data_IF_340039052378
#
_entry.id   IF_340039052378
#
_cell.length_a   1.000
_cell.length_b   1.000
_cell.length_c   1.000
_cell.angle_alpha   90.00
_cell.angle_beta   90.00
_cell.angle_gamma   90.00
#
_symmetry.space_group_name_H-M   'P 1'
#
loop_
_entity.id
_entity.type
_entity.pdbx_description
1 polymer ?
#
# COMPACT_ATOMS: atom_id res chain seq x y z
N UNK A 1 -3.80 12.42 29.67
CA UNK A 1 -2.73 13.58 28.78
C UNK A 1 -3.92 14.85 28.21
N UNK A 2 -3.73 16.25 28.94
CA UNK A 2 -4.49 16.76 28.02
C UNK A 2 -4.61 17.10 26.95
N UNK A 3 -5.45 16.69 26.55
CA UNK A 3 -5.62 17.28 24.89
C UNK A 3 -5.55 19.24 24.75
N UNK A 4 -4.19 19.04 23.75
CA UNK A 4 -4.03 20.50 23.03
C UNK A 4 -4.39 20.51 21.35
N UNK A 5 -4.76 21.84 21.47
CA UNK A 5 -4.04 22.18 19.52
C UNK A 5 -3.20 22.69 19.74
N UNK A 6 -2.26 22.44 18.63
CA UNK A 6 -0.81 23.03 18.40
C UNK A 6 -0.94 23.65 16.93
N UNK A 7 -0.35 24.69 16.72
CA UNK A 7 -0.62 25.35 15.21
C UNK A 7 0.99 24.89 15.13
N UNK A 8 1.61 24.22 13.63
CA UNK A 8 2.79 24.19 12.88
C UNK A 8 2.97 24.49 11.82
N UNK A 9 3.98 24.98 11.11
CA UNK A 9 4.10 25.55 10.03
C UNK A 9 3.28 24.82 9.06
N UNK A 10 3.87 23.56 9.23
CA UNK A 10 2.84 22.60 7.91
C UNK A 10 1.19 22.41 8.67
N UNK A 11 0.67 22.65 9.48
CA UNK A 11 -0.72 22.50 9.66
C UNK A 11 -0.86 21.92 11.17
N UNK A 12 -2.17 22.37 11.71
CA UNK A 12 -2.62 22.09 13.24
C UNK A 12 -2.95 20.72 13.33
N UNK A 13 -2.26 20.77 15.05
CA UNK A 13 -2.19 19.54 15.25
C UNK A 13 -3.13 19.52 16.46
N UNK A 14 -4.47 18.36 17.10
CA UNK A 14 -5.35 18.78 18.03
C UNK A 14 -4.99 16.74 18.68
N UNK A 15 -4.82 16.79 20.53
CA UNK A 15 -4.55 15.33 20.58
C UNK A 15 -3.30 15.43 21.84
N UNK A 16 -3.28 14.33 22.09
CA UNK A 16 -1.84 14.41 23.54
C UNK A 16 -0.88 15.21 23.13
N UNK A 17 -0.14 15.61 23.93
CA UNK A 17 1.44 16.46 23.70
C UNK A 17 1.80 15.31 24.77
N UNK A 18 3.47 15.21 24.37
CA UNK A 18 4.85 15.20 25.49
C UNK A 18 5.73 16.34 24.89
N UNK A 19 6.49 16.87 25.97
CA UNK A 19 7.24 18.10 25.24
C UNK A 19 7.12 18.73 24.25
N UNK A 20 6.23 19.49 24.46
CA UNK A 20 5.77 20.29 23.41
C UNK A 20 5.32 19.73 21.59
N UNK A 21 5.75 18.62 21.89
CA UNK A 21 5.20 17.29 20.59
C UNK A 21 4.04 16.33 20.65
N UNK A 22 3.42 16.30 19.26
CA UNK A 22 2.52 15.40 18.85
C UNK A 22 2.86 13.82 19.69
N UNK A 23 2.15 13.55 20.26
CA UNK A 23 2.28 12.09 21.13
C UNK A 23 0.87 11.42 21.45
N UNK A 24 0.81 10.23 21.90
CA UNK A 24 -0.20 9.42 21.97
C UNK A 24 -0.97 9.51 20.81
N UNK A 25 -2.95 9.97 21.10
CA UNK A 25 -3.67 10.03 19.83
C UNK A 25 -3.61 11.37 19.83
N UNK A 26 -4.01 11.43 18.27
CA UNK A 26 -4.33 13.04 17.93
C UNK A 26 -4.82 12.90 16.33
N UNK A 27 -5.18 14.00 16.49
CA UNK A 27 -5.25 14.40 14.56
C UNK A 27 -4.52 15.27 14.28
N UNK A 28 -3.42 15.44 13.06
CA UNK A 28 -3.18 16.52 12.12
C UNK A 28 -3.55 16.60 11.05
N UNK A 29 -3.99 18.03 10.52
CA UNK A 29 -4.39 18.62 9.64
C UNK A 29 -3.89 19.46 8.83
N UNK A 30 -3.24 18.70 7.86
CA UNK A 30 -1.87 19.61 7.02
C UNK A 30 -2.72 20.63 6.22
N UNK A 31 -1.84 21.43 5.55
CA UNK A 31 -1.96 22.68 4.81
C UNK A 31 -2.21 22.11 3.34
N UNK A 32 -2.09 21.38 2.58
CA UNK A 32 -1.77 20.68 2.04
C UNK A 32 -3.69 19.81 1.45
N UNK A 33 -4.60 20.27 2.98
CA UNK A 33 -5.76 19.34 3.05
C UNK A 33 -5.49 18.04 3.15
N UNK A 34 -4.15 17.18 3.18
CA UNK A 34 -4.47 16.04 4.31
C UNK A 34 -4.30 15.72 5.35
N UNK A 35 -5.52 15.11 6.08
CA UNK A 35 -5.65 14.65 7.63
C UNK A 35 -5.17 13.40 7.87
N UNK A 36 -4.63 13.28 8.93
CA UNK A 36 -3.88 12.20 10.08
C UNK A 36 -4.59 11.93 10.87
N UNK A 37 -5.11 10.95 11.61
CA UNK A 37 -5.75 10.49 12.76
C UNK A 37 -5.20 9.24 13.23
N UNK A 38 -4.53 9.37 14.32
CA UNK A 38 -3.76 8.16 14.55
C UNK A 38 -2.85 8.29 16.11
N UNK A 39 -1.72 7.42 16.17
CA UNK A 39 -0.81 7.39 17.30
C UNK A 39 0.11 8.29 16.64
N UNK A 40 0.71 8.99 17.51
CA UNK A 40 2.05 9.99 17.44
C UNK A 40 3.31 9.37 18.68
N UNK A 41 4.30 9.28 18.13
CA UNK A 41 5.72 9.35 19.07
C UNK A 41 6.76 10.46 18.83
N UNK A 42 6.83 11.38 19.70
CA UNK A 42 7.93 12.61 19.42
C UNK A 42 7.37 13.21 17.86
N UNK A 43 6.65 13.65 17.83
CA UNK A 43 5.92 14.52 16.69
C UNK A 43 5.33 13.41 15.42
N UNK A 44 6.34 12.37 15.06
CA UNK A 44 5.69 11.83 14.14
C UNK A 44 4.61 10.92 14.11
N UNK A 45 4.14 10.47 12.79
CA UNK A 45 3.07 9.60 12.91
C UNK A 45 3.87 8.23 13.34
N UNK A 46 2.99 7.14 14.19
CA UNK A 46 3.39 6.06 15.17
C UNK A 46 2.77 4.97 15.23
N UNK A 47 2.50 3.70 14.82
CA UNK A 47 2.44 2.75 15.36
C UNK A 47 0.51 2.99 14.19
N UNK A 48 -0.62 2.70 14.96
CA UNK A 48 -1.96 2.69 14.03
C UNK A 48 -2.39 4.26 13.93
N UNK A 49 -2.73 3.98 12.55
CA UNK A 49 -2.76 5.55 11.87
C UNK A 49 -3.61 5.30 10.79
N UNK A 50 -4.54 6.39 10.26
CA UNK A 50 -5.20 6.25 9.15
C UNK A 50 -5.34 7.75 8.36
N UNK A 51 -4.32 7.79 7.18
CA UNK A 51 -4.27 9.35 6.41
C UNK A 51 -5.28 9.40 5.67
N UNK A 52 -5.96 10.26 5.44
CA UNK A 52 -7.12 10.66 4.61
C UNK A 52 -6.52 11.90 3.58
N UNK A 53 -6.01 12.05 1.84
CA UNK A 53 -5.14 12.82 1.52
C UNK A 53 -5.96 13.51 0.62
N UNK A 54 -5.77 14.69 0.21
CA UNK A 54 -6.75 15.82 -0.41
C UNK A 54 -6.59 15.07 -2.08
N UNK A 55 -5.92 14.20 -2.31
CA UNK A 55 -6.32 13.71 -3.68
C UNK A 55 -7.32 12.73 -3.90
N UNK A 56 -7.71 12.16 -2.35
CA UNK A 56 -8.78 11.53 -2.57
C UNK A 56 -8.22 10.13 -2.10
N UNK A 57 -7.24 10.08 -1.73
CA UNK A 57 -6.42 8.60 -1.77
C UNK A 57 -6.33 8.37 0.27
N UNK A 58 -6.62 7.19 0.40
CA UNK A 58 -6.77 6.63 2.07
C UNK A 58 -5.68 5.89 2.28
N UNK A 59 -4.90 5.99 3.16
CA UNK A 59 -4.79 4.96 3.68
C UNK A 59 -5.09 4.64 5.42
N UNK A 60 -4.97 3.18 6.03
CA UNK A 60 -5.38 2.84 7.26
C UNK A 60 -4.41 1.46 7.32
N UNK A 61 -3.18 1.88 8.53
CA UNK A 61 -2.80 0.88 8.66
C UNK A 61 -1.63 1.25 9.81
N UNK A 62 -0.52 0.83 9.86
CA UNK A 62 0.78 0.72 10.91
C UNK A 62 1.86 1.88 10.40
N UNK A 63 2.29 2.79 11.43
CA UNK A 63 3.24 3.46 10.63
C UNK A 63 4.63 3.60 11.91
N UNK A 64 5.57 4.08 11.15
CA UNK A 64 7.27 3.69 12.13
C UNK A 64 7.35 4.96 11.58
N UNK A 65 7.92 5.90 12.12
CA UNK A 65 8.85 7.06 11.75
C UNK A 65 8.30 8.09 11.28
N UNK A 66 7.38 8.10 11.23
CA UNK A 66 6.03 9.20 9.87
C UNK A 66 5.62 8.50 9.02
N UNK A 67 6.34 6.94 8.19
CA UNK A 67 6.06 6.23 7.23
C UNK A 67 5.11 5.38 7.14
N UNK A 68 4.08 4.55 6.26
CA UNK A 68 3.41 3.39 6.24
C UNK A 68 4.51 2.67 6.83
N UNK A 69 4.61 1.91 8.02
CA UNK A 69 5.16 0.19 7.86
C UNK A 69 4.46 -0.39 8.77
N UNK A 70 4.92 -2.12 7.97
CA UNK A 70 4.02 -3.34 8.72
C UNK A 70 2.52 -3.52 7.76
N UNK A 71 1.96 -3.40 8.37
CA UNK A 71 0.52 -4.16 7.68
C UNK A 71 -0.22 -2.88 7.54
N UNK A 72 -0.93 -2.56 6.11
CA UNK A 72 -1.59 -1.65 5.83
C UNK A 72 -2.73 -1.58 5.08
N UNK A 73 -3.38 -0.90 4.18
CA UNK A 73 -4.65 -1.17 3.74
C UNK A 73 -4.03 0.25 2.50
N UNK A 74 -3.87 0.62 1.29
CA UNK A 74 -3.94 1.88 0.50
C UNK A 74 -5.00 1.82 -0.30
N UNK A 75 -5.88 2.55 -0.94
CA UNK A 75 -7.09 2.79 -1.26
C UNK A 75 -7.03 3.94 -1.94
N UNK A 76 -6.71 3.97 -3.73
CA UNK A 76 -6.24 5.22 -4.47
C UNK A 76 -8.02 6.26 -4.99
N UNK A 77 -7.77 7.08 -5.09
CA UNK A 77 -8.95 7.54 -5.69
C UNK A 77 -9.86 6.90 -6.70
N UNK A 78 -8.70 6.47 -7.69
CA UNK A 78 -9.09 4.94 -8.90
C UNK A 78 -9.83 4.40 -8.76
N UNK A 79 -10.16 3.74 -7.43
CA UNK A 79 -10.85 2.39 -6.80
C UNK A 79 -9.76 1.26 -6.96
N UNK A 80 -8.63 1.65 -7.13
CA UNK A 80 -7.43 0.53 -6.48
C UNK A 80 -7.18 0.20 -5.30
N UNK A 81 -6.86 -1.02 -4.77
CA UNK A 81 -6.41 -1.06 -3.43
C UNK A 81 -5.35 -2.08 -3.51
N UNK A 82 -4.53 -1.47 -2.18
CA UNK A 82 -3.00 -2.56 -2.00
C UNK A 82 -3.58 -2.88 -0.67
N UNK A 83 -3.51 -4.20 -0.19
CA UNK A 83 -3.71 -4.64 1.15
C UNK A 83 -2.42 -5.30 1.31
N UNK A 84 -1.83 -5.46 2.34
CA UNK A 84 -0.53 -6.23 2.38
C UNK A 84 0.65 -5.35 3.85
N UNK A 85 2.18 -5.84 3.33
CA UNK A 85 3.59 -5.35 3.95
C UNK A 85 3.66 -3.94 3.08
N UNK A 86 4.12 -3.04 4.08
CA UNK A 86 5.18 -1.63 4.08
C UNK A 86 6.10 -1.46 4.48
N UNK A 87 7.08 -1.07 4.02
CA UNK A 87 8.10 -0.78 5.02
C UNK A 87 8.70 0.90 3.67
N UNK A 88 8.95 1.67 5.12
CA UNK A 88 9.35 3.36 4.66
C UNK A 88 8.52 3.84 3.72
N UNK A 89 6.97 3.41 3.85
CA UNK A 89 6.38 4.19 2.97
C UNK A 89 5.70 3.16 1.19
N UNK A 90 7.05 2.47 1.24
CA UNK A 90 6.93 1.53 0.18
C UNK A 90 6.38 0.04 0.11
N UNK A 91 5.26 -0.72 -0.90
CA UNK A 91 4.84 -1.89 -0.62
C UNK A 91 5.82 -2.43 -0.88
N UNK A 92 6.04 -3.37 0.09
CA UNK A 92 7.20 -4.02 0.30
C UNK A 92 6.88 -5.12 1.41
N UNK A 93 7.28 -6.63 0.79
CA UNK A 93 7.32 -7.99 1.36
C UNK A 93 5.37 -8.51 0.94
N UNK A 94 4.78 -9.32 1.47
CA UNK A 94 3.97 -9.91 0.81
C UNK A 94 2.41 -8.79 0.80
N UNK A 95 1.43 -9.04 0.04
CA UNK A 95 0.67 -8.37 -0.47
C UNK A 95 -0.35 -8.63 -1.36
N UNK A 96 -1.74 -8.08 -1.47
CA UNK A 96 -2.73 -7.88 -2.65
C UNK A 96 -3.31 -6.65 -2.93
N UNK A 97 -2.77 -6.54 -4.45
CA UNK A 97 -2.82 -5.59 -5.20
C UNK A 97 -5.31 -6.21 -5.75
N UNK A 98 -5.52 -5.17 -5.66
CA UNK A 98 -7.72 -5.14 -6.68
C UNK A 98 -7.14 -3.82 -7.38
N UNK A 99 -7.15 -4.04 -8.82
CA UNK A 99 -7.44 -2.85 -9.30
C UNK A 99 -8.93 -2.36 -10.06
N UNK A 100 -9.06 -1.02 -10.00
CA UNK A 100 -10.40 -1.19 -10.12
C UNK A 100 -11.30 -1.83 -11.36
N UNK A 101 -11.01 -2.16 -12.12
CA UNK A 101 -11.17 -2.90 -13.34
C UNK A 101 -11.43 -4.68 -13.24
N UNK A 102 -11.05 -4.99 -11.93
CA UNK A 102 -11.57 -6.17 -11.15
C UNK A 102 -10.00 -7.26 -11.06
N UNK A 103 -9.20 -6.78 -11.87
CA UNK A 103 -7.94 -7.68 -11.93
C UNK A 103 -7.26 -7.58 -10.04
N UNK A 104 -6.64 -8.81 -9.94
CA UNK A 104 -6.20 -8.97 -8.66
C UNK A 104 -4.61 -9.76 -8.85
N UNK A 105 -3.52 -9.23 -7.98
CA UNK A 105 -2.56 -9.81 -7.80
C UNK A 105 -2.20 -10.08 -6.96
N UNK A 106 -1.88 -11.01 -6.07
CA UNK A 106 -1.26 -11.74 -4.53
C UNK A 106 0.05 -11.87 -4.68
N UNK A 107 0.90 -11.43 -4.06
CA UNK A 107 2.32 -11.82 -4.36
C UNK A 107 3.20 -10.82 -3.75
N UNK A 108 4.76 -11.03 -3.79
CA UNK A 108 5.66 -10.27 -3.43
C UNK A 108 5.57 -8.80 -4.08
N UNK A 109 5.85 -7.77 -3.06
CA UNK A 109 6.02 -6.35 -3.48
C UNK A 109 7.61 -5.95 -3.21
N UNK A 110 8.66 -5.28 -3.80
CA UNK A 110 9.21 -4.59 -3.41
C UNK A 110 9.35 -3.52 -4.30
N UNK A 111 9.72 -2.29 -3.06
CA UNK A 111 10.11 -0.69 -3.36
C UNK A 111 9.17 -0.44 -4.41
N UNK A 112 7.36 -0.68 -4.40
CA UNK A 112 6.11 -0.61 -4.97
C UNK A 112 6.22 -1.42 -6.04
N UNK A 113 7.16 -2.48 -6.26
CA UNK A 113 7.13 -3.28 -7.81
C UNK A 113 6.58 -4.76 -7.21
N UNK A 114 5.85 -5.43 -8.38
CA UNK A 114 5.51 -6.86 -7.82
C UNK A 114 7.15 -7.46 -8.33
N UNK A 115 7.59 -8.61 -7.30
CA UNK A 115 8.46 -8.78 -7.81
C UNK A 115 8.50 -10.47 -6.75
N UNK A 116 9.54 -11.37 -6.96
CA UNK A 116 9.09 -12.90 -6.99
C UNK A 116 8.17 -13.44 -7.65
N UNK A 117 7.72 -14.59 -6.61
CA UNK A 117 6.44 -15.58 -6.93
C UNK A 117 4.88 -14.59 -6.72
N UNK A 118 4.14 -14.83 -7.38
CA UNK A 118 2.50 -14.09 -7.31
C UNK A 118 1.67 -14.74 -8.28
N UNK A 119 0.70 -14.31 -8.02
CA UNK A 119 -0.22 -15.01 -8.76
C UNK A 119 -1.15 -13.48 -9.39
N UNK A 120 -1.44 -13.85 -10.67
CA UNK A 120 -2.66 -12.00 -11.58
C UNK A 120 -3.59 -13.32 -11.35
N UNK A 121 -4.74 -12.77 -11.80
CA UNK A 121 -6.03 -13.18 -11.95
C UNK A 121 -6.96 -11.96 -13.05
N UNK A 122 -6.70 -11.73 -14.19
CA UNK A 122 -6.58 -10.85 -15.38
C UNK A 122 -8.29 -10.86 -15.57
N UNK A 123 -9.11 -9.44 -15.62
CA UNK A 123 -10.68 -9.21 -15.97
C UNK A 123 -11.19 -10.09 -16.85
N UNK A 124 -10.94 -10.92 -17.78
CA UNK A 124 -10.99 -12.01 -19.08
C UNK A 124 -11.05 -13.00 -18.28
N UNK A 125 -10.70 -13.15 -16.57
CA UNK A 125 -10.15 -14.64 -16.15
C UNK A 125 -9.43 -15.51 -16.51
N UNK A 126 -8.47 -15.33 -17.50
CA UNK A 126 -7.12 -16.20 -16.97
C UNK A 126 -6.01 -16.02 -15.88
N UNK A 127 -5.73 -16.56 -15.71
CA UNK A 127 -4.61 -16.46 -14.70
C UNK A 127 -3.07 -16.86 -14.67
N UNK A 128 -2.11 -15.90 -14.25
CA UNK A 128 -1.07 -16.31 -14.47
C UNK A 128 -0.28 -16.69 -12.99
N UNK A 129 0.61 -17.39 -12.77
CA UNK A 129 1.67 -17.79 -11.73
C UNK A 129 2.67 -18.26 -11.95
N UNK A 130 3.41 -17.64 -11.32
CA UNK A 130 4.85 -17.47 -11.73
C UNK A 130 5.81 -16.46 -11.25
N UNK A 131 6.46 -16.18 -11.54
CA UNK A 131 7.91 -15.57 -11.57
C UNK A 131 7.73 -13.72 -12.18
N UNK A 132 8.06 -12.48 -10.75
CA UNK A 132 7.73 -11.39 -11.45
C UNK A 132 9.10 -10.65 -11.22
N UNK A 133 9.35 -9.97 -11.98
CA UNK A 133 10.69 -9.07 -12.15
C UNK A 133 10.06 -7.54 -12.51
N UNK A 134 10.03 -6.45 -11.67
CA UNK A 134 9.95 -5.12 -11.71
C UNK A 134 8.12 -5.32 -12.71
N UNK A 135 7.48 -5.72 -11.92
CA UNK A 135 5.77 -5.92 -11.82
C UNK A 135 5.57 -6.09 -13.89
N UNK A 136 6.35 -6.99 -14.57
CA UNK A 136 6.06 -7.65 -15.63
C UNK A 136 6.51 -9.39 -15.05
N UNK A 137 5.79 -10.49 -15.93
CA UNK A 137 5.75 -11.87 -15.71
C UNK A 137 7.39 -12.15 -16.23
N UNK A 138 8.09 -12.46 -15.42
CA UNK A 138 9.99 -12.84 -15.87
C UNK A 138 10.51 -14.07 -15.25
N UNK A 139 10.65 -14.81 -15.84
CA UNK A 139 11.23 -16.84 -15.32
C UNK A 139 10.37 -17.02 -15.38
N UNK A 140 10.06 -18.39 -14.62
CA UNK A 140 9.36 -19.56 -14.82
C UNK A 140 7.83 -19.15 -14.25
N UNK A 141 6.85 -19.49 -15.56
CA UNK A 141 5.13 -19.56 -14.94
C UNK A 141 4.24 -20.59 -15.54
N UNK A 142 3.34 -20.20 -15.23
CA UNK A 142 2.51 -21.15 -15.73
C UNK A 142 1.54 -19.85 -15.98
N UNK A 143 0.32 -19.58 -17.17
CA UNK A 143 -0.63 -18.92 -17.83
C UNK A 143 -1.90 -19.68 -17.90
N UNK A 144 -3.10 -19.82 -17.77
CA UNK A 144 -4.23 -20.13 -17.53
C UNK A 144 -4.97 -19.39 -18.94
N UNK A 145 -5.30 -19.99 -19.60
CA UNK A 145 -6.14 -19.33 -20.79
C UNK A 145 -7.60 -20.18 -20.31
N UNK A 146 -8.67 -19.12 -19.27
CA UNK A 146 -10.11 -19.61 -19.11
C UNK A 146 -11.04 -20.18 -20.68
N UNK A 147 -10.63 -19.49 -21.51
CA UNK A 147 -11.61 -19.65 -22.48
C UNK A 147 -11.58 -21.02 -23.27
N UNK A 148 -10.34 -21.18 -23.20
CA UNK A 148 -10.20 -22.24 -24.14
C UNK A 148 -9.88 -23.34 -23.00
N UNK A 149 -10.00 -23.24 -22.08
CA UNK A 149 -9.21 -24.54 -20.99
C UNK A 149 -7.58 -24.73 -21.18
N UNK A 150 -6.69 -24.07 -21.50
CA UNK A 150 -5.69 -24.45 -21.80
C UNK A 150 -4.92 -23.47 -20.67
N UNK A 151 -3.48 -24.40 -20.86
CA UNK A 151 -2.09 -23.81 -20.09
C UNK A 151 -1.20 -23.66 -20.89
N UNK A 152 -0.72 -22.30 -20.53
CA UNK A 152 1.21 -22.44 -20.97
C UNK A 152 1.69 -22.51 -19.97
N UNK A 153 3.05 -23.59 -19.92
CA UNK A 153 3.77 -23.70 -18.52
C UNK A 153 4.87 -23.64 -19.18
N UNK A 154 5.89 -22.48 -19.04
CA UNK A 154 7.33 -22.39 -19.07
C UNK A 154 8.67 -20.60 -19.04
N UNK A 155 9.07 -20.41 -19.72
CA UNK A 155 9.53 -19.40 -19.04
C UNK A 155 9.16 -18.22 -20.11
N UNK A 156 9.10 -17.27 -18.76
CA UNK A 156 8.72 -15.65 -19.77
C UNK A 156 9.73 -14.44 -19.29
N UNK A 157 9.74 -13.54 -20.59
CA UNK A 157 10.26 -12.48 -20.52
C UNK A 157 10.19 -10.97 -20.89
N UNK A 158 10.08 -10.54 -19.74
CA UNK A 158 9.19 -9.20 -20.41
C UNK A 158 7.47 -9.27 -20.52
N UNK A 159 6.95 -10.14 -19.59
CA UNK A 159 5.46 -10.17 -20.58
C UNK A 159 5.38 -11.06 -21.44
N UNK A 160 6.23 -11.97 -22.10
CA UNK A 160 6.37 -12.63 -23.31
C UNK A 160 6.90 -14.17 -23.11
N UNK A 161 5.70 -14.81 -23.80
CA UNK A 161 6.32 -16.39 -23.67
C UNK A 161 7.38 -16.38 -24.49
N UNK A 162 8.32 -17.21 -23.48
CA UNK A 162 10.02 -17.62 -24.05
C UNK A 162 10.11 -18.82 -24.71
#
# INVERSE_FOLDING_TARGET
MKKKVLEFPLGTYKGDIKSNLPHGKGVMKFKTGDIYEGSFLKGLRHGKGKDNFHTGDKYVGNYKNGYPHGQGTYAWANGDKYIGNHSEGFRDGKGKEILHNGETYVGQFRLNEREGKGTCVYINGDKYVGDFLQSKRNGKGTYYIKMYNEKYEGDFVEDKRH
#
